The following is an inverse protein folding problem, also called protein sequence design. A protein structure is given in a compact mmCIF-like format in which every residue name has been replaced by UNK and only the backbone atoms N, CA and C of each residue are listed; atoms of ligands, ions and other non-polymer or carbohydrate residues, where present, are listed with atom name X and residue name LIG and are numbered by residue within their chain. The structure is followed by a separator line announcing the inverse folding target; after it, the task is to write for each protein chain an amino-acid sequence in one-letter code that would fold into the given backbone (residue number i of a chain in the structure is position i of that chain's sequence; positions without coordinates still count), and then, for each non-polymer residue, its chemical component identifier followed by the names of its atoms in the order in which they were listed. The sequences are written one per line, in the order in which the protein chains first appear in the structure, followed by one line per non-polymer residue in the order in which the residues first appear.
data_IF_750323808552
#
_entry.id   IF_750323808552
#
_cell.length_a   1.000
_cell.length_b   1.000
_cell.length_c   1.000
_cell.angle_alpha   90.00
_cell.angle_beta   90.00
_cell.angle_gamma   90.00
#
_symmetry.space_group_name_H-M   'P 1'
#
loop_
_entity.id
_entity.type
_entity.pdbx_description
1 polymer ?
#
# COMPACT_ATOMS: atom_id res chain seq x y z
N UNK A 1 -10.70 34.56 16.39
CA UNK A 1 -11.62 33.34 16.68
C UNK A 1 -12.06 32.83 15.29
N UNK A 2 -11.98 31.51 14.81
CA UNK A 2 -12.50 30.71 13.71
C UNK A 2 -12.61 29.39 14.34
N UNK A 3 -13.88 28.57 14.65
CA UNK A 3 -13.96 27.22 15.59
C UNK A 3 -13.56 26.41 13.99
N UNK A 4 -12.60 25.59 14.82
CA UNK A 4 -12.46 24.59 14.39
C UNK A 4 -13.34 23.58 14.03
N UNK A 5 -14.54 23.13 12.56
CA UNK A 5 -15.41 21.94 12.47
C UNK A 5 -14.42 20.64 13.26
N UNK A 6 -14.68 20.24 13.79
CA UNK A 6 -14.17 18.57 14.09
C UNK A 6 -15.34 17.70 13.52
N UNK A 7 -15.41 17.67 12.10
CA UNK A 7 -16.31 16.87 11.40
C UNK A 7 -15.08 15.83 10.51
N UNK A 8 -15.63 14.53 11.46
CA UNK A 8 -15.85 13.49 10.77
C UNK A 8 -14.98 12.92 10.10
N UNK A 9 -13.92 12.13 12.02
CA UNK A 9 -12.95 11.69 11.47
C UNK A 9 -13.72 10.62 11.60
N UNK A 10 -14.36 9.77 11.00
CA UNK A 10 -15.05 8.05 10.57
C UNK A 10 -14.99 7.74 9.70
N UNK A 11 -14.34 8.06 8.46
CA UNK A 11 -13.71 7.13 7.54
C UNK A 11 -12.43 7.65 7.55
N UNK A 12 -11.58 6.22 7.29
CA UNK A 12 -11.50 5.14 7.08
C UNK A 12 -11.62 3.86 7.79
N UNK A 13 -12.47 3.12 8.36
CA UNK A 13 -12.10 1.79 8.49
C UNK A 13 -12.80 1.24 7.69
N UNK A 14 -12.76 1.40 6.55
CA UNK A 14 -13.50 1.37 5.23
C UNK A 14 -12.81 -0.33 4.44
N UNK A 15 -11.38 -1.08 5.07
CA UNK A 15 -11.41 -1.76 4.26
C UNK A 15 -11.90 -3.49 5.35
N UNK A 16 -12.62 -3.14 6.08
CA UNK A 16 -13.58 -4.30 6.34
C UNK A 16 -14.91 -4.39 6.61
N UNK A 17 -15.61 -3.16 5.62
CA UNK A 17 -17.05 -3.54 5.31
C UNK A 17 -17.51 -3.06 4.41
N UNK A 18 -17.47 -4.02 3.12
CA UNK A 18 -18.55 -3.77 1.86
C UNK A 18 -18.32 -5.33 1.34
N UNK A 19 -19.24 -5.73 1.24
CA UNK A 19 -19.26 -6.95 0.44
C UNK A 19 -18.31 -7.73 -0.37
N UNK A 20 -17.16 -8.35 0.46
CA UNK A 20 -16.02 -8.91 0.22
C UNK A 20 -16.65 -10.30 -0.52
N UNK A 21 -16.88 -10.33 -2.12
CA UNK A 21 -17.03 -11.46 -2.61
C UNK A 21 -15.99 -12.39 -3.24
N UNK A 22 -14.66 -11.22 -3.92
CA UNK A 22 -13.42 -12.43 -4.38
C UNK A 22 -12.12 -12.23 -3.68
N UNK A 23 -11.82 -13.47 -2.69
CA UNK A 23 -10.81 -13.29 -2.23
C UNK A 23 -9.84 -13.43 -3.19
N UNK A 24 -8.45 -12.64 -2.45
CA UNK A 24 -7.43 -12.75 -3.13
C UNK A 24 -6.75 -14.25 -2.93
N UNK A 25 -6.32 -15.16 -4.26
CA UNK A 25 -5.44 -16.49 -4.06
C UNK A 25 -4.12 -16.41 -4.71
N UNK A 26 -3.41 -15.63 -4.31
CA UNK A 26 -1.53 -15.25 -4.43
C UNK A 26 -1.46 -15.77 -6.12
N UNK A 27 -0.63 -16.50 -6.14
CA UNK A 27 -0.06 -16.86 -7.27
C UNK A 27 -0.99 -17.15 -8.60
N UNK A 28 -2.51 -17.93 -8.39
CA UNK A 28 -2.88 -18.20 -8.66
C UNK A 28 -4.22 -17.10 -9.49
N UNK A 29 -3.50 -15.92 -9.03
CA UNK A 29 -4.41 -14.75 -9.79
C UNK A 29 -3.11 -13.95 -10.01
N UNK A 30 -2.18 -14.22 -9.88
CA UNK A 30 -1.24 -13.22 -10.65
C UNK A 30 -1.40 -14.29 -12.00
N UNK A 31 -1.13 -15.41 -12.02
CA UNK A 31 -1.61 -16.25 -13.07
C UNK A 31 -2.50 -15.68 -14.26
N UNK A 32 -3.90 -15.49 -13.86
CA UNK A 32 -4.65 -14.83 -14.75
C UNK A 32 -4.26 -13.48 -15.55
N UNK A 33 -3.16 -13.03 -14.68
CA UNK A 33 -2.74 -11.56 -15.52
C UNK A 33 -1.87 -12.06 -16.63
N UNK A 34 -2.22 -10.99 -17.75
CA UNK A 34 -1.57 -11.33 -18.87
C UNK A 34 -0.04 -11.59 -19.11
N UNK A 35 0.60 -11.76 -20.30
CA UNK A 35 2.54 -11.92 -20.06
C UNK A 35 2.78 -10.37 -19.81
N UNK A 36 2.34 -9.61 -20.28
CA UNK A 36 2.72 -7.78 -20.21
C UNK A 36 2.34 -7.68 -18.52
N UNK A 37 1.33 -7.60 -18.23
CA UNK A 37 1.07 -7.53 -16.93
C UNK A 37 1.24 -8.10 -15.92
N UNK A 38 1.87 -9.66 -16.16
CA UNK A 38 2.85 -10.35 -15.02
C UNK A 38 4.41 -9.66 -14.83
N UNK A 39 5.07 -9.33 -16.39
CA UNK A 39 6.22 -9.17 -16.65
C UNK A 39 6.35 -7.31 -15.69
N UNK A 40 5.23 -6.68 -16.20
CA UNK A 40 4.94 -5.52 -15.18
C UNK A 40 4.94 -5.26 -13.76
N UNK A 41 4.04 -6.49 -13.03
CA UNK A 41 3.82 -6.54 -11.83
C UNK A 41 5.44 -7.25 -11.49
N UNK A 42 6.63 -8.16 -12.00
CA UNK A 42 7.25 -8.33 -11.20
C UNK A 42 8.47 -7.21 -11.47
N UNK A 43 8.56 -6.35 -12.62
CA UNK A 43 9.26 -5.38 -12.62
C UNK A 43 8.95 -4.44 -11.27
N UNK A 44 7.93 -4.17 -10.97
CA UNK A 44 7.70 -3.43 -9.61
C UNK A 44 8.05 -4.22 -8.36
N UNK A 45 7.70 -5.35 -8.44
CA UNK A 45 8.06 -6.42 -7.21
C UNK A 45 9.82 -6.26 -7.06
N UNK A 46 10.52 -6.11 -8.31
CA UNK A 46 11.97 -5.84 -8.54
C UNK A 46 12.41 -4.71 -7.85
N UNK A 47 11.83 -4.05 -8.32
CA UNK A 47 12.15 -2.68 -7.58
C UNK A 47 11.97 -2.38 -6.64
N UNK A 48 10.45 -2.63 -5.77
CA UNK A 48 10.13 -2.81 -4.55
C UNK A 48 11.56 -3.63 -3.48
N UNK A 49 11.67 -4.64 -3.99
CA UNK A 49 12.88 -5.46 -3.09
C UNK A 49 14.30 -4.60 -3.01
N UNK A 50 14.62 -4.25 -3.89
CA UNK A 50 15.94 -3.18 -4.23
C UNK A 50 15.89 -2.05 -3.66
N UNK A 51 14.54 -1.49 -3.62
CA UNK A 51 14.49 -0.24 -2.97
C UNK A 51 14.55 -0.30 -1.01
N UNK A 52 13.69 -1.53 -0.96
CA UNK A 52 13.65 -1.96 0.70
C UNK A 52 14.63 -2.32 1.20
N UNK A 53 15.52 -3.30 0.04
CA UNK A 53 16.99 -3.39 1.05
C UNK A 53 17.79 -2.24 0.90
N UNK A 54 17.58 -1.37 0.58
CA UNK A 54 18.56 -0.34 0.35
C UNK A 54 18.06 0.81 1.48
N UNK A 55 16.82 1.23 1.95
CA UNK A 55 16.14 1.54 2.83
C UNK A 55 15.55 0.48 4.25
N UNK A 56 15.66 -0.50 4.33
CA UNK A 56 15.37 -1.38 5.04
C UNK A 56 15.52 -0.74 6.93
N UNK A 57 15.74 0.37 6.87
CA UNK A 57 15.35 0.45 8.44
C UNK A 57 14.54 1.94 8.59
N UNK A 58 14.47 2.25 7.54
CA UNK A 58 13.48 3.47 7.51
C UNK A 58 12.14 2.68 7.24
N UNK A 59 11.82 1.97 6.39
CA UNK A 59 10.49 1.06 6.44
C UNK A 59 10.38 0.19 7.16
N UNK A 60 11.62 -0.39 7.96
CA UNK A 60 11.18 -0.99 9.41
C UNK A 60 10.60 -0.42 10.49
N UNK A 61 10.91 0.99 10.35
CA UNK A 61 10.48 1.99 11.55
C UNK A 61 8.91 2.32 11.13
N UNK A 62 8.35 2.48 9.58
CA UNK A 62 7.29 2.76 9.92
C UNK A 62 6.43 1.53 9.97
N UNK A 63 6.85 0.20 9.56
CA UNK A 63 6.04 -0.98 9.95
C UNK A 63 5.89 -1.16 11.12
N UNK A 64 6.61 -1.02 12.11
CA UNK A 64 6.97 -1.38 13.59
C UNK A 64 5.98 -0.67 14.14
N UNK A 65 5.91 0.78 13.71
CA UNK A 65 4.32 1.70 13.91
C UNK A 65 3.70 1.21 13.79
N UNK A 66 3.44 0.97 12.22
CA UNK A 66 1.82 0.58 11.86
C UNK A 66 1.46 -0.69 12.05
N UNK A 67 1.95 -1.55 13.06
CA UNK A 67 1.72 -2.94 13.40
C UNK A 67 1.69 -2.55 14.97
N UNK A 68 2.14 -1.47 15.55
CA UNK A 68 1.46 -0.84 17.19
C UNK A 68 0.33 -0.62 17.11
N UNK A 69 0.24 0.56 15.72
CA UNK A 69 -1.22 1.05 15.51
C UNK A 69 -2.25 0.08 15.34
N UNK A 70 -1.86 -1.21 14.92
CA UNK A 70 -2.93 -2.18 14.50
C UNK A 70 -3.43 -3.28 15.37
N UNK A 71 -2.31 -3.22 16.55
CA UNK A 71 -2.79 -3.90 17.49
C UNK A 71 -3.32 -2.94 18.53
N UNK A 72 -3.12 -1.73 18.91
CA UNK A 72 -4.04 -0.70 19.88
C UNK A 72 -5.57 -0.68 18.94
N UNK A 73 -5.80 -0.74 17.45
CA UNK A 73 -7.12 -0.70 17.77
C UNK A 73 -7.99 -1.95 17.42
N UNK A 74 -7.30 -3.15 17.01
CA UNK A 74 -7.69 -4.21 17.14
C UNK A 74 -8.00 -4.54 18.81
N UNK A 75 -7.45 -3.91 19.48
CA UNK A 75 -8.04 -3.85 21.03
C UNK A 75 -9.08 -2.49 21.17
N UNK A 76 -9.60 -1.92 20.46
CA UNK A 76 -10.85 -1.47 20.40
C UNK A 76 -9.99 0.03 20.78
N UNK A 77 -8.74 0.69 20.32
CA UNK A 77 -8.53 1.66 20.63
C UNK A 77 -8.47 2.55 19.35
N UNK A 78 -8.67 4.09 19.59
CA UNK A 78 -8.19 5.13 18.70
C UNK A 78 -6.63 5.71 18.44
N UNK A 79 -6.18 5.90 17.65
CA UNK A 79 -5.05 6.46 17.43
C UNK A 79 -4.80 7.84 17.68
N UNK A 80 -3.86 7.73 18.83
CA UNK A 80 -3.91 9.69 19.23
C UNK A 80 -3.51 10.07 18.33
N UNK A 81 -3.59 11.32 18.36
CA UNK A 81 -2.93 12.54 17.66
C UNK A 81 -1.14 12.75 17.57
N UNK A 82 -0.71 12.22 18.55
CA UNK A 82 0.85 11.94 18.95
C UNK A 82 1.20 11.04 17.85
N UNK A 83 0.24 9.77 17.99
CA UNK A 83 1.02 8.68 17.58
C UNK A 83 0.55 8.87 15.37
N UNK A 84 -0.37 9.73 15.15
CA UNK A 84 -0.30 9.84 14.06
C UNK A 84 0.16 10.93 13.46
N UNK A 85 0.89 11.87 14.40
CA UNK A 85 2.07 12.97 14.38
C UNK A 85 3.26 11.67 14.18
N UNK A 86 3.42 10.92 14.80
CA UNK A 86 4.87 10.33 14.70
C UNK A 86 4.73 9.26 13.50
N UNK A 87 3.69 8.50 13.23
CA UNK A 87 3.43 7.78 12.38
C UNK A 87 4.23 9.14 10.69
N UNK A 88 3.37 10.49 11.03
CA UNK A 88 3.48 11.06 9.75
C UNK A 88 5.18 11.39 9.91
N UNK A 89 5.58 11.78 10.40
CA UNK A 89 7.12 11.92 10.52
C UNK A 89 8.24 10.68 10.24
N UNK A 90 7.70 9.21 10.64
CA UNK A 90 8.88 8.31 10.56
C UNK A 90 7.96 7.89 8.29
N UNK A 91 6.95 8.15 8.47
CA UNK A 91 6.54 8.35 6.48
C UNK A 91 7.53 9.64 5.52
N UNK A 92 7.45 10.81 6.36
CA UNK A 92 8.83 11.41 5.93
C UNK A 92 10.08 11.01 5.84
N UNK A 93 10.47 10.74 6.93
CA UNK A 93 12.01 9.93 6.85
C UNK A 93 12.61 8.98 6.00
N UNK A 94 10.94 8.21 5.69
CA UNK A 94 10.95 6.99 4.74
C UNK A 94 10.97 7.80 3.43
N UNK A 95 10.80 9.02 3.06
CA UNK A 95 11.01 9.82 1.55
C UNK A 95 11.71 9.03 0.78
N UNK A 96 13.17 9.09 1.35
CA UNK A 96 14.35 8.31 -0.10
C UNK A 96 13.73 6.84 -0.40
N UNK A 97 12.96 6.10 0.30
CA UNK A 97 12.58 4.70 -0.06
C UNK A 97 11.41 5.31 -0.83
N UNK A 98 10.63 5.71 -0.92
CA UNK A 98 9.56 6.71 -2.28
C UNK A 98 10.25 7.16 -3.29
N UNK A 99 11.24 7.82 -3.08
CA UNK A 99 11.98 8.51 -4.26
C UNK A 99 12.58 7.69 -4.91
N UNK A 100 13.11 6.32 -4.52
CA UNK A 100 13.81 5.16 -4.88
C UNK A 100 12.43 4.17 -6.21
N UNK A 101 11.48 4.27 -5.09
CA UNK A 101 10.32 3.82 -6.41
C UNK A 101 9.54 4.33 -7.14
N UNK A 102 9.71 5.61 -6.97
CA UNK A 102 9.16 6.86 -8.15
C UNK A 102 10.00 6.69 -9.30
N UNK A 103 11.75 6.00 -9.06
CA UNK A 103 12.62 5.99 -10.59
C UNK A 103 12.16 4.49 -11.07
N UNK A 104 10.63 4.15 -10.88
CA UNK A 104 10.82 2.56 -11.42
C UNK A 104 10.55 2.97 -13.27
N UNK A 105 11.28 1.83 -13.82
CA UNK A 105 11.36 1.50 -15.36
C UNK A 105 10.23 1.42 -16.11
N UNK A 106 8.65 1.01 -15.30
CA UNK A 106 7.73 1.01 -15.64
C UNK A 106 7.20 1.98 -16.52
N UNK A 107 6.66 2.10 -18.07
CA UNK A 107 6.14 2.85 -18.80
C UNK A 107 4.56 3.24 -18.04
N UNK A 108 4.04 4.69 -18.31
CA UNK A 108 2.63 4.60 -17.88
C UNK A 108 1.52 3.82 -18.44
N UNK A 109 2.02 3.69 -19.62
CA UNK A 109 0.90 2.87 -20.55
C UNK A 109 0.94 1.36 -19.68
N UNK A 110 2.15 0.90 -19.54
CA UNK A 110 2.24 -0.35 -18.96
C UNK A 110 1.44 -0.36 -17.24
N UNK A 111 1.31 0.50 -16.54
CA UNK A 111 0.99 0.81 -15.49
C UNK A 111 -0.64 0.62 -15.42
N UNK A 112 -0.89 1.73 -16.37
CA UNK A 112 -2.43 1.31 -16.97
C UNK A 112 -3.17 0.27 -17.61
N UNK A 113 -2.38 -0.20 -17.83
CA UNK A 113 -2.67 -1.93 -18.47
C UNK A 113 -2.85 -2.65 -17.03
N UNK A 114 -2.10 -2.89 -16.71
CA UNK A 114 -1.76 -3.90 -14.98
C UNK A 114 -3.14 -3.40 -14.79
N UNK A 115 -3.27 -2.11 -14.43
CA UNK A 115 -4.73 -1.04 -13.42
C UNK A 115 -5.80 -1.89 -13.82
N UNK A 116 -6.01 -1.72 -15.30
CA UNK A 116 -7.21 -2.09 -16.04
C UNK A 116 -7.01 -3.60 -16.16
N UNK A 117 -6.43 -4.77 -15.89
CA UNK A 117 -6.10 -6.07 -16.04
C UNK A 117 -6.86 -6.16 -14.40
N UNK A 118 -6.17 -5.28 -13.28
CA UNK A 118 -6.73 -5.83 -11.85
C UNK A 118 -7.79 -5.11 -11.71
N UNK A 119 -8.64 -4.33 -12.46
CA UNK A 119 -9.67 -3.95 -12.11
C UNK A 119 -11.43 -4.98 -13.11
N UNK A 120 -10.40 -5.59 -13.61
CA UNK A 120 -11.77 -6.54 -14.67
C UNK A 120 -11.11 -7.59 -13.58
N UNK A 121 -10.25 -8.49 -13.23
CA UNK A 121 -10.33 -9.89 -12.30
C UNK A 121 -11.15 -9.77 -11.22
N UNK A 122 -11.20 -8.52 -10.72
CA UNK A 122 -11.78 -8.50 -9.00
C UNK A 122 -13.20 -7.66 -9.42
N UNK A 123 -13.40 -7.31 -11.04
CA UNK A 123 -14.72 -6.15 -10.42
C UNK A 123 -14.17 -5.12 -9.98
N UNK A 124 -13.62 -4.34 -9.62
CA UNK A 124 -13.76 -3.15 -8.86
C UNK A 124 -13.71 -2.64 -9.36
N UNK A 125 -13.50 -1.05 -8.34
CA UNK A 125 -13.46 0.57 -8.80
C UNK A 125 -11.88 1.01 -8.65
N UNK A 126 -11.40 2.06 -9.05
CA UNK A 126 -10.21 2.76 -8.78
C UNK A 126 -9.94 3.08 -7.37
N UNK A 127 -10.82 3.21 -6.44
CA UNK A 127 -10.68 2.93 -4.78
C UNK A 127 -10.18 2.23 -4.34
N UNK A 128 -10.46 1.31 -5.21
CA UNK A 128 -10.03 -0.39 -4.84
C UNK A 128 -8.48 -1.01 -5.41
N UNK A 129 -8.50 -0.46 -6.52
CA UNK A 129 -6.66 -0.49 -7.30
C UNK A 129 -5.50 -1.54 -6.74
N UNK A 130 -5.49 0.24 -5.96
CA UNK A 130 -4.16 0.64 -5.21
C UNK A 130 -3.73 -1.01 -4.13
N UNK A 131 -4.93 -1.30 -3.51
CA UNK A 131 -4.92 -2.74 -2.77
C UNK A 131 -5.03 -3.57 -3.34
N UNK A 132 -5.28 -3.92 -4.57
CA UNK A 132 -5.32 -5.56 -5.15
C UNK A 132 -3.82 -5.24 -5.43
N UNK A 133 -3.48 -3.81 -6.73
CA UNK A 133 -1.91 -3.99 -6.89
C UNK A 133 -1.49 -4.12 -6.41
N UNK A 134 -1.52 -4.04 -4.84
CA UNK A 134 -0.36 -4.18 -3.98
C UNK A 134 -0.06 -5.79 -3.63
N UNK A 135 -0.94 -6.44 -3.53
CA UNK A 135 -1.42 -7.68 -3.17
C UNK A 135 -0.64 -8.68 -4.23
N UNK A 136 -1.04 -8.26 -5.60
CA UNK A 136 -0.32 -8.96 -6.89
C UNK A 136 1.11 -8.55 -6.65
N UNK A 137 1.56 -6.89 -6.69
CA UNK A 137 2.99 -6.87 -6.53
C UNK A 137 4.03 -7.66 -5.22
N UNK A 138 2.72 -7.80 -4.11
CA UNK A 138 3.71 -8.67 -3.05
C UNK A 138 3.54 -9.97 -3.29
N UNK A 139 2.76 -10.54 -3.66
CA UNK A 139 2.82 -12.03 -4.39
C UNK A 139 4.13 -12.42 -5.24
N UNK A 140 4.48 -11.63 -6.23
CA UNK A 140 5.85 -11.37 -6.95
C UNK A 140 6.92 -10.80 -6.59
N UNK A 141 7.08 -10.53 -4.96
CA UNK A 141 7.93 -9.85 -4.31
C UNK A 141 8.64 -11.08 -4.06
N UNK A 142 8.13 -12.60 -3.51
CA UNK A 142 8.73 -13.50 -3.45
C UNK A 142 10.02 -14.26 -4.78
N UNK A 143 9.81 -13.91 -5.47
CA UNK A 143 10.75 -14.02 -6.37
C UNK A 143 11.55 -13.14 -6.42
N UNK A 144 11.76 -12.09 -5.85
CA UNK A 144 13.46 -11.00 -5.40
C UNK A 144 13.82 -10.78 -4.05
N UNK A 145 12.76 -11.66 -3.30
CA UNK A 145 13.42 -11.18 -1.41
C UNK A 145 12.50 -11.97 -0.88
N UNK A 146 12.90 -12.26 0.34
CA UNK A 146 12.80 -13.29 0.97
C UNK A 146 11.97 -12.65 2.68
N UNK A 147 10.64 -13.23 3.61
CA UNK A 147 10.64 -13.46 4.42
C UNK A 147 9.33 -12.19 4.20
N UNK A 148 9.37 -11.31 5.49
CA UNK A 148 8.00 -10.44 5.13
C UNK A 148 8.23 -9.38 4.53
N UNK A 149 8.91 -9.32 3.42
CA UNK A 149 9.36 -7.93 2.71
C UNK A 149 7.64 -7.41 1.87
N UNK A 150 7.44 -8.52 1.41
CA UNK A 150 6.06 -8.12 0.84
C UNK A 150 4.47 -7.97 1.39
N UNK A 151 4.77 -8.50 2.98
CA UNK A 151 4.18 -7.81 3.56
C UNK A 151 4.12 -6.48 4.07
N UNK A 152 5.12 -6.14 4.43
CA UNK A 152 6.18 -5.14 4.65
C UNK A 152 5.89 -3.92 3.66
N UNK A 153 5.75 -4.29 2.44
CA UNK A 153 4.95 -3.45 1.29
C UNK A 153 3.47 -3.00 1.36
N UNK A 154 2.84 -4.37 1.50
CA UNK A 154 1.24 -4.01 1.46
C UNK A 154 1.56 -2.82 3.10
N UNK A 155 1.59 -2.72 4.12
CA UNK A 155 1.18 -2.35 5.32
C UNK A 155 1.59 -0.87 4.81
N UNK A 156 3.26 -0.80 4.36
CA UNK A 156 3.52 0.97 3.32
C UNK A 156 2.52 1.71 2.27
N UNK A 157 1.83 0.93 1.74
CA UNK A 157 1.28 1.41 0.59
C UNK A 157 -0.43 2.08 1.16
N UNK A 158 -0.41 0.80 2.05
CA UNK A 158 -1.78 1.41 2.64
C UNK A 158 -1.56 2.51 3.31
N UNK A 159 -0.48 3.00 4.14
CA UNK A 159 -0.05 3.85 5.08
C UNK A 159 0.07 5.40 4.58
N UNK A 160 0.52 5.01 3.31
CA UNK A 160 0.77 6.34 1.89
C UNK A 160 -0.47 6.55 1.69
N UNK A 161 -1.45 5.73 0.42
CA UNK A 161 -2.53 6.16 0.26
C UNK A 161 -3.74 7.18 1.38
N UNK A 162 -3.65 6.67 2.61
CA UNK A 162 -4.07 7.30 3.73
C UNK A 162 -3.55 8.69 4.04
N UNK A 163 -2.36 8.85 3.87
CA UNK A 163 -1.70 10.31 4.11
C UNK A 163 -2.10 11.35 2.71
N UNK A 164 -2.51 10.26 1.58
CA UNK A 164 -2.50 11.45 0.33
C UNK A 164 -3.67 11.82 0.63
N UNK A 165 -4.98 10.98 0.63
CA UNK A 165 -6.74 11.34 1.10
C UNK A 165 -6.48 12.90 2.02
N UNK A 166 -5.80 13.33 2.47
CA UNK A 166 -5.50 13.70 3.96
C UNK A 166 -5.44 15.57 2.95
N UNK A 167 -3.87 15.29 1.79
CA UNK A 167 -3.60 16.26 1.70
C UNK A 167 -4.74 17.00 0.36
N UNK A 168 -5.26 16.37 -0.33
CA UNK A 168 -6.60 16.51 -1.04
C UNK A 168 -7.67 17.02 -0.61
N UNK A 169 -7.82 17.24 0.40
CA UNK A 169 -8.84 18.12 1.25
C UNK A 169 -8.91 19.45 2.40
N UNK A 170 -7.49 19.40 1.73
CA UNK A 170 -7.17 21.11 1.90
C UNK A 170 -7.28 21.77 0.97
#
# INVERSE_FOLDING_TARGET
MKTIYLGFLSLFLLFANSSFSQKFNGNADVDKLSTGARITAKLYANDFCNCGSKYKDQVKAVVNKLNELKKSKDAGEKATDEEKEALKKLMLDAKPYYECLSNSRVDEDEKLELEKEIKALYGIGDDKVVKYKSLIIAECMSDFCSGTDGLDFVFMASASASIAEQKAKK
#
